data_IF_016296448724
#
_entry.id   IF_016296448724
#
_cell.length_a   1.000
_cell.length_b   1.000
_cell.length_c   1.000
_cell.angle_alpha   90.00
_cell.angle_beta   90.00
_cell.angle_gamma   90.00
#
_symmetry.space_group_name_H-M   'P 1'
#
loop_
_entity.id
_entity.type
_entity.pdbx_description
1 polymer ?
#
# COMPACT_ATOMS: atom_id res chain seq x y z
N UNK A 1 -49.08 -6.05 12.91
CA UNK A 1 -47.85 -6.48 13.94
C UNK A 1 -46.23 -5.92 13.01
N UNK A 2 -45.92 -4.57 14.14
CA UNK A 2 -44.95 -3.86 14.15
C UNK A 2 -43.61 -4.27 14.15
N UNK A 3 -43.63 -5.13 15.21
CA UNK A 3 -42.67 -5.77 16.29
C UNK A 3 -41.31 -6.09 15.29
N UNK A 4 -41.44 -7.38 14.39
CA UNK A 4 -40.53 -8.14 13.66
C UNK A 4 -39.33 -7.57 13.04
N UNK A 5 -39.46 -5.80 12.79
CA UNK A 5 -38.71 -5.12 11.98
C UNK A 5 -37.61 -4.40 12.79
N UNK A 6 -37.72 -4.00 13.98
CA UNK A 6 -37.46 -3.41 14.49
C UNK A 6 -36.43 -4.44 15.14
N UNK A 7 -36.51 -5.42 15.56
CA UNK A 7 -35.63 -6.65 15.87
C UNK A 7 -34.71 -6.98 15.00
N UNK A 8 -34.95 -6.98 14.15
CA UNK A 8 -34.57 -7.64 12.32
C UNK A 8 -33.18 -6.36 12.25
N UNK A 9 -33.47 -5.18 12.41
CA UNK A 9 -32.69 -3.83 12.65
C UNK A 9 -31.38 -4.07 13.36
N UNK A 10 -32.23 -4.19 14.70
CA UNK A 10 -30.89 -3.72 15.87
C UNK A 10 -30.06 -4.95 15.74
N UNK A 11 -30.43 -6.53 15.27
CA UNK A 11 -29.50 -7.67 14.91
C UNK A 11 -29.02 -7.01 13.35
N UNK A 12 -29.27 -6.66 12.74
CA UNK A 12 -28.38 -5.83 11.58
C UNK A 12 -27.44 -5.06 12.10
N UNK A 13 -27.70 -4.06 12.39
CA UNK A 13 -26.42 -2.99 13.25
C UNK A 13 -25.44 -4.02 14.50
N UNK A 14 -26.03 -5.14 15.15
CA UNK A 14 -24.91 -5.70 16.11
C UNK A 14 -24.17 -6.60 15.03
N UNK A 15 -24.61 -6.94 13.46
CA UNK A 15 -23.81 -7.76 12.91
C UNK A 15 -23.00 -6.79 12.16
N UNK A 16 -23.59 -6.11 11.86
CA UNK A 16 -22.75 -4.52 11.27
C UNK A 16 -21.46 -3.99 11.91
N UNK A 17 -21.76 -3.94 13.36
CA UNK A 17 -20.83 -3.40 14.40
C UNK A 17 -19.61 -4.52 14.58
N UNK A 18 -20.15 -5.64 14.57
CA UNK A 18 -19.46 -6.98 14.69
C UNK A 18 -18.13 -7.58 13.22
N UNK A 19 -18.83 -7.09 12.27
CA UNK A 19 -17.81 -7.02 11.04
C UNK A 19 -17.04 -6.03 11.15
N UNK A 20 -17.57 -4.15 11.51
CA UNK A 20 -16.62 -3.40 11.47
C UNK A 20 -15.10 -4.11 12.48
N UNK A 21 -15.50 -4.39 13.18
CA UNK A 21 -14.26 -4.82 14.43
C UNK A 21 -13.70 -6.16 13.93
N UNK A 22 -13.87 -6.91 13.31
CA UNK A 22 -13.58 -8.07 12.92
C UNK A 22 -12.56 -7.73 11.56
N UNK A 23 -12.99 -6.37 10.87
CA UNK A 23 -12.23 -5.60 9.70
C UNK A 23 -11.30 -5.14 9.56
N UNK A 24 -11.80 -4.11 11.14
CA UNK A 24 -10.36 -3.36 11.69
C UNK A 24 -8.57 -4.09 11.73
N UNK A 25 -8.68 -5.21 12.70
CA UNK A 25 -8.12 -6.35 12.62
C UNK A 25 -7.43 -6.65 11.62
N UNK A 26 -8.11 -7.27 10.35
CA UNK A 26 -7.52 -7.82 9.31
C UNK A 26 -7.27 -6.72 8.34
N UNK A 27 -7.82 -5.63 8.46
CA UNK A 27 -7.35 -4.38 7.63
C UNK A 27 -5.93 -4.10 8.12
N UNK A 28 -5.88 -3.90 9.49
CA UNK A 28 -4.27 -3.71 9.71
C UNK A 28 -3.32 -4.77 9.73
N UNK A 29 -3.59 -6.02 9.33
CA UNK A 29 -2.74 -7.21 9.08
C UNK A 29 -2.60 -7.06 7.79
N UNK A 30 -3.44 -6.94 6.73
CA UNK A 30 -3.24 -6.74 5.53
C UNK A 30 -2.16 -5.62 4.97
N UNK A 31 -2.41 -4.63 6.15
CA UNK A 31 -1.64 -3.23 5.41
C UNK A 31 -0.45 -3.32 6.45
N UNK A 32 -0.10 -3.84 7.54
CA UNK A 32 1.42 -4.56 7.97
C UNK A 32 2.06 -5.52 7.04
N UNK A 33 1.62 -6.36 6.66
CA UNK A 33 1.71 -7.20 5.48
C UNK A 33 2.52 -6.78 4.53
N UNK A 34 1.65 -5.73 3.58
CA UNK A 34 2.37 -5.16 2.29
C UNK A 34 3.10 -3.88 2.98
N UNK A 35 3.31 -2.93 4.55
CA UNK A 35 4.61 -1.97 4.40
C UNK A 35 5.97 -3.15 4.50
N UNK A 36 5.44 -4.49 5.15
CA UNK A 36 6.61 -5.47 5.02
C UNK A 36 7.29 -5.52 3.56
N UNK A 37 6.41 -6.16 3.07
CA UNK A 37 6.48 -6.55 1.64
C UNK A 37 7.21 -5.39 1.15
N UNK A 38 6.51 -4.33 1.18
CA UNK A 38 7.33 -2.82 0.13
C UNK A 38 8.57 -2.68 0.94
N UNK A 39 8.75 -2.84 1.87
CA UNK A 39 10.34 -2.80 2.57
C UNK A 39 11.09 -3.55 2.11
N UNK A 40 10.84 -4.97 1.53
CA UNK A 40 11.69 -6.27 1.37
C UNK A 40 12.01 -6.03 -0.71
N UNK A 41 10.81 -4.90 -0.98
CA UNK A 41 11.44 -4.76 -2.41
C UNK A 41 11.91 -3.78 -2.29
N UNK A 42 12.20 -2.79 -1.27
CA UNK A 42 13.07 -1.31 -1.81
C UNK A 42 14.22 -2.16 -1.22
N UNK A 43 14.50 -2.77 -0.18
CA UNK A 43 15.28 -3.07 0.39
C UNK A 43 15.88 -1.73 0.53
N UNK A 44 18.16 -1.64 0.99
CA UNK A 44 18.55 -0.59 1.16
C UNK A 44 18.87 0.54 0.36
N UNK A 45 18.22 0.00 -0.99
CA UNK A 45 18.56 0.80 -2.17
C UNK A 45 17.23 2.09 -2.31
N UNK A 46 18.52 3.34 -1.86
CA UNK A 46 17.71 4.75 -2.28
C UNK A 46 17.11 5.09 -3.34
N UNK A 47 17.61 4.40 -4.28
CA UNK A 47 17.16 5.08 -5.56
C UNK A 47 15.97 4.31 -5.48
N UNK A 48 15.75 3.07 -5.17
CA UNK A 48 14.37 2.15 -5.17
C UNK A 48 13.28 2.79 -3.88
N UNK A 49 14.04 3.01 -2.64
CA UNK A 49 12.92 3.93 -2.04
C UNK A 49 12.10 4.78 -2.22
N UNK A 50 13.52 5.90 -3.04
CA UNK A 50 12.69 7.06 -3.81
C UNK A 50 11.49 6.81 -5.04
N UNK A 51 12.43 6.33 -6.00
CA UNK A 51 11.24 5.56 -6.55
C UNK A 51 9.84 5.03 -6.20
N UNK A 52 9.75 4.46 -4.92
CA UNK A 52 8.78 4.10 -4.73
C UNK A 52 7.93 5.17 -3.35
N UNK A 53 8.26 5.92 -2.88
CA UNK A 53 7.67 7.47 -2.63
C UNK A 53 7.41 7.86 -3.89
N UNK A 54 7.60 8.62 -5.31
CA UNK A 54 7.27 8.99 -6.56
C UNK A 54 6.42 8.35 -7.08
N UNK A 55 5.57 7.32 -6.39
CA UNK A 55 4.55 6.51 -7.04
C UNK A 55 3.35 6.42 -6.57
N UNK A 56 2.85 7.89 -6.98
CA UNK A 56 1.78 8.71 -6.69
C UNK A 56 0.26 8.19 -7.46
N UNK A 57 0.54 7.60 -8.56
CA UNK A 57 -0.54 7.48 -9.75
C UNK A 57 -0.26 8.54 -10.74
N UNK A 58 0.39 10.10 -10.33
CA UNK A 58 0.64 11.23 -11.43
C UNK A 58 1.52 11.41 -12.16
N UNK A 59 2.87 10.50 -11.82
CA UNK A 59 3.63 10.55 -12.51
C UNK A 59 3.97 8.59 -13.45
N UNK A 60 4.28 9.04 -14.63
CA UNK A 60 4.66 7.96 -15.39
C UNK A 60 6.16 7.39 -15.01
N UNK A 61 6.18 6.51 -15.40
CA UNK A 61 7.87 5.29 -14.62
C UNK A 61 9.13 6.24 -15.55
N UNK A 62 8.92 6.71 -16.68
CA UNK A 62 9.79 7.76 -17.22
C UNK A 62 10.53 8.69 -16.32
N UNK A 63 9.16 9.95 -15.97
CA UNK A 63 8.87 10.61 -14.43
C UNK A 63 10.09 9.88 -13.29
N UNK A 64 9.47 9.18 -13.30
CA UNK A 64 9.82 8.52 -11.58
C UNK A 64 11.31 8.16 -11.81
N UNK A 65 11.92 7.38 -13.09
CA UNK A 65 13.39 7.12 -13.44
C UNK A 65 14.36 8.39 -13.48
N UNK A 66 13.71 9.56 -14.16
CA UNK A 66 14.74 10.60 -13.96
C UNK A 66 14.68 11.03 -12.51
N UNK A 67 13.85 11.35 -11.64
CA UNK A 67 13.89 11.70 -10.35
C UNK A 67 14.33 11.00 -9.42
N UNK A 68 14.23 9.78 -9.83
CA UNK A 68 14.79 9.07 -8.63
C UNK A 68 16.78 8.41 -9.32
N UNK A 69 16.83 8.91 -10.70
CA UNK A 69 18.54 8.78 -11.09
C UNK A 69 17.97 7.19 -11.20
N UNK A 70 17.11 6.43 -11.60
CA UNK A 70 17.24 5.35 -11.60
C UNK A 70 16.79 4.50 -13.15
N UNK A 71 17.72 3.69 -13.67
CA UNK A 71 17.53 2.89 -15.35
C UNK A 71 16.24 2.76 -15.68
N UNK A 72 15.04 2.77 -16.65
CA UNK A 72 14.19 2.49 -16.91
C UNK A 72 14.11 0.82 -17.00
N UNK A 73 14.70 0.02 -17.50
CA UNK A 73 15.45 -1.65 -16.73
C UNK A 73 15.25 -1.92 -15.44
N UNK A 74 16.05 -1.45 -14.62
CA UNK A 74 15.58 -1.53 -13.37
C UNK A 74 14.17 -1.08 -12.64
N UNK A 75 13.53 0.15 -13.02
CA UNK A 75 12.41 0.54 -12.93
C UNK A 75 11.60 -0.35 -13.12
N UNK A 76 11.24 -0.79 -14.48
CA UNK A 76 10.99 -1.46 -14.66
C UNK A 76 10.34 -3.07 -13.60
N UNK A 77 11.76 -3.55 -13.89
CA UNK A 77 12.13 -4.71 -12.62
C UNK A 77 11.10 -4.73 -11.71
N UNK A 78 11.27 -3.48 -10.79
CA UNK A 78 10.78 -2.59 -9.24
C UNK A 78 9.04 -2.34 -9.25
N UNK A 79 8.86 -2.15 -10.65
CA UNK A 79 7.11 -2.21 -10.76
C UNK A 79 6.49 -3.71 -10.91
N UNK A 80 7.43 -4.24 -11.99
CA UNK A 80 7.07 -5.79 -11.98
C UNK A 80 7.11 -6.64 -10.52
N UNK A 81 8.30 -6.24 -9.63
CA UNK A 81 8.28 -6.93 -8.31
C UNK A 81 7.11 -6.45 -7.29
N UNK A 82 6.72 -5.16 -7.46
CA UNK A 82 5.67 -4.47 -6.67
C UNK A 82 4.68 -4.87 -7.09
N UNK A 83 4.04 -5.10 -8.18
CA UNK A 83 2.59 -5.78 -9.22
C UNK A 83 2.50 -7.35 -8.58
N UNK A 84 3.84 -8.06 -8.55
CA UNK A 84 3.85 -9.41 -8.06
C UNK A 84 3.71 -9.47 -6.56
N UNK A 85 4.07 -8.52 -5.45
CA UNK A 85 3.41 -8.63 -4.18
C UNK A 85 2.16 -7.70 -4.08
N UNK A 86 1.54 -7.21 -5.13
CA UNK A 86 0.46 -6.81 -5.08
C UNK A 86 0.14 -5.60 -4.71
N UNK A 87 1.27 -4.74 -4.52
CA UNK A 87 1.99 -3.45 -3.89
C UNK A 87 1.31 -2.01 -4.73
N UNK A 88 0.27 -2.58 -5.97
CA UNK A 88 0.37 -1.83 -6.97
C UNK A 88 -1.56 -1.76 -7.16
N UNK A 89 -1.89 -0.36 -7.33
CA UNK A 89 -3.28 -0.42 -8.13
C UNK A 89 -3.45 -0.40 -9.48
N UNK A 90 -2.99 -1.43 -9.46
CA UNK A 90 -3.13 -1.87 -11.31
C UNK A 90 -2.86 -1.08 -12.42
N UNK A 91 -2.41 0.50 -12.59
CA UNK A 91 -1.44 0.71 -13.50
C UNK A 91 0.00 0.49 -13.46
N UNK A 92 0.34 0.24 -14.55
CA UNK A 92 2.22 0.12 -15.18
C UNK A 92 2.69 1.34 -15.72
N UNK A 93 1.24 2.26 -16.19
CA UNK A 93 1.97 3.16 -17.06
C UNK A 93 2.03 4.05 -15.81
N UNK A 94 1.17 4.65 -14.53
CA UNK A 94 1.08 5.81 -13.95
C UNK A 94 1.20 4.75 -12.56
N UNK A 95 2.41 3.96 -12.28
CA UNK A 95 2.15 3.15 -10.95
C UNK A 95 2.07 3.85 -9.84
N UNK A 96 0.73 3.60 -9.14
CA UNK A 96 0.05 3.63 -7.64
C UNK A 96 0.44 2.71 -6.71
N UNK A 97 0.97 3.35 -5.75
CA UNK A 97 0.73 2.16 -4.29
C UNK A 97 -0.88 2.20 -3.80
N UNK A 98 -0.89 0.66 -3.62
CA UNK A 98 -2.19 0.20 -2.91
C UNK A 98 -1.95 0.77 -1.64
N UNK A 99 -1.15 0.98 -1.07
CA UNK A 99 -1.27 1.58 0.48
C UNK A 99 -0.50 2.66 0.21
N UNK A 100 -1.24 4.07 1.58
CA UNK A 100 -0.77 4.99 1.61
C UNK A 100 0.78 5.37 2.13
N UNK A 101 2.14 5.77 1.93
CA UNK A 101 2.78 5.54 2.64
C UNK A 101 3.26 7.06 2.52
N UNK A 102 4.00 7.20 3.80
CA UNK A 102 4.74 9.05 4.23
C UNK A 102 5.99 8.86 3.68
N UNK A 103 6.18 10.17 3.18
CA UNK A 103 7.67 10.34 2.73
C UNK A 103 8.60 9.92 3.11
N UNK A 104 8.81 9.80 4.69
CA UNK A 104 10.10 9.38 5.43
C UNK A 104 9.68 8.00 5.78
N UNK A 105 8.75 6.63 5.26
CA UNK A 105 8.99 5.68 5.93
C UNK A 105 9.77 4.52 5.53
N UNK A 106 11.03 5.10 4.84
CA UNK A 106 12.02 4.08 4.27
C UNK A 106 13.12 4.64 5.49
N UNK A 107 13.04 6.11 6.16
CA UNK A 107 14.38 6.70 6.92
C UNK A 107 14.81 5.82 7.83
N UNK A 108 13.79 4.89 8.42
CA UNK A 108 14.35 3.68 9.54
C UNK A 108 15.50 3.16 9.75
N UNK A 109 16.76 3.93 9.30
CA UNK A 109 18.17 3.92 9.83
C UNK A 109 18.90 4.74 10.90
N UNK A 110 18.15 5.86 11.13
CA UNK A 110 18.79 6.94 12.01
C UNK A 110 18.75 6.49 13.62
N UNK A 111 17.98 5.23 14.24
CA UNK A 111 17.84 4.96 15.90
C UNK A 111 18.75 3.31 15.63
N UNK A 112 19.60 3.07 15.74
CA UNK A 112 20.15 2.31 16.21
C UNK A 112 21.79 2.57 16.41
N UNK A 113 21.78 3.34 17.67
CA UNK A 113 23.37 3.76 18.03
C UNK A 113 23.46 3.33 19.44
#
# INVERSE_FOLDING_TARGET
>A
MPGDDSESLELLRKIHGLLELLAEEKIAQRDAKQRAALRKVAGTSHQKQSSIILMDGTRTQAEIGLMASMNKGNLSRLVAALLNENLLSDDTKNPKLAISVPVNFFDSHADEE
#
